data_IF_392982597245
#
_entry.id   IF_392982597245
#
_cell.length_a   1.000
_cell.length_b   1.000
_cell.length_c   1.000
_cell.angle_alpha   90.00
_cell.angle_beta   90.00
_cell.angle_gamma   90.00
#
_symmetry.space_group_name_H-M   'P 1'
#
loop_
_entity.id
_entity.type
_entity.pdbx_description
1 polymer ?
#
# COMPACT_ATOMS: atom_id res chain seq x y z
N UNK A 1 3.29 14.29 7.42
CA UNK A 1 2.99 15.53 7.26
C UNK A 1 1.20 15.40 6.48
N UNK A 2 0.88 16.16 6.14
CA UNK A 2 -0.81 16.01 5.21
C UNK A 2 -0.47 16.80 3.82
N UNK A 3 -0.90 16.06 3.69
CA UNK A 3 -0.67 15.96 1.42
C UNK A 3 -1.91 15.60 1.05
N UNK A 4 -1.59 16.38 -0.53
CA UNK A 4 -2.74 15.84 -1.36
C UNK A 4 -2.62 14.25 -1.61
N UNK A 5 -3.13 13.11 -1.33
CA UNK A 5 -2.96 11.71 -1.89
C UNK A 5 -4.39 11.75 -2.94
N UNK A 6 -4.05 10.42 -3.56
CA UNK A 6 -4.89 9.65 -4.79
C UNK A 6 -6.21 9.38 -4.10
N UNK A 7 -6.29 8.84 -2.67
CA UNK A 7 -7.15 8.31 -2.06
C UNK A 7 -7.75 7.33 -2.41
N UNK A 8 -7.36 6.43 -3.79
CA UNK A 8 -7.27 5.26 -4.19
C UNK A 8 -6.36 4.76 -4.96
N UNK A 9 -4.98 5.01 -4.56
CA UNK A 9 -3.65 4.42 -5.48
C UNK A 9 -3.79 2.83 -5.87
N UNK A 10 -4.53 2.36 -6.48
CA UNK A 10 -4.40 0.46 -6.81
C UNK A 10 -3.42 0.43 -8.14
N UNK A 11 -2.89 -0.91 -8.02
CA UNK A 11 -2.16 -0.86 -9.59
C UNK A 11 -3.31 -0.91 -10.76
N UNK A 12 -4.51 -0.77 -10.71
CA UNK A 12 -5.20 -0.77 -12.04
C UNK A 12 -5.57 0.79 -12.12
N UNK A 13 -5.21 1.69 -11.38
CA UNK A 13 -5.17 2.99 -11.23
C UNK A 13 -4.07 3.44 -12.00
N UNK A 14 -3.05 2.84 -12.12
CA UNK A 14 -1.52 3.09 -12.53
C UNK A 14 -1.20 2.50 -14.11
N UNK A 15 -1.11 3.05 -15.14
CA UNK A 15 -0.27 2.85 -16.46
C UNK A 15 1.46 2.76 -16.60
N UNK A 16 1.61 1.80 -16.88
CA UNK A 16 2.99 1.97 -16.83
C UNK A 16 3.18 1.87 -17.95
N UNK A 17 4.48 2.57 -18.65
CA UNK A 17 5.10 2.76 -19.96
C UNK A 17 5.10 1.05 -20.63
N UNK A 18 5.12 0.40 -21.64
CA UNK A 18 5.57 -0.92 -22.54
C UNK A 18 7.00 -0.51 -22.68
N UNK A 19 7.81 -1.98 -21.77
CA UNK A 19 9.34 -2.14 -22.39
C UNK A 19 9.86 -2.27 -23.24
N UNK A 20 10.42 -1.37 -23.64
CA UNK A 20 11.21 -1.02 -24.79
C UNK A 20 10.46 -0.22 -25.58
N UNK A 21 9.60 1.08 -25.49
CA UNK A 21 8.96 1.94 -25.79
C UNK A 21 9.83 2.74 -25.89
N UNK A 22 10.04 3.77 -26.88
CA UNK A 22 10.69 5.26 -26.90
C UNK A 22 10.88 5.89 -25.56
N UNK A 23 12.24 6.10 -24.75
CA UNK A 23 12.30 6.62 -23.70
C UNK A 23 12.10 8.35 -23.77
N UNK A 24 11.20 8.66 -24.50
CA UNK A 24 10.73 10.17 -24.28
C UNK A 24 9.64 10.44 -23.58
N UNK A 25 9.83 10.55 -22.34
CA UNK A 25 8.28 10.99 -21.21
C UNK A 25 7.96 9.85 -20.76
N UNK A 26 8.33 8.75 -20.94
CA UNK A 26 7.65 7.27 -20.36
C UNK A 26 7.25 7.39 -19.01
N UNK A 27 7.00 8.27 -18.25
CA UNK A 27 6.68 7.81 -17.09
C UNK A 27 5.29 6.51 -16.72
N UNK A 28 4.97 6.53 -15.15
CA UNK A 28 3.71 6.08 -14.67
C UNK A 28 2.14 7.24 -15.08
N UNK A 29 1.60 6.61 -15.77
CA UNK A 29 -0.10 7.52 -15.70
C UNK A 29 -1.32 7.32 -14.70
N UNK A 30 -0.98 8.21 -14.06
CA UNK A 30 -2.07 7.65 -12.58
C UNK A 30 -3.42 8.36 -13.42
N UNK A 31 -4.55 7.39 -13.03
CA UNK A 31 -5.65 7.87 -13.10
C UNK A 31 -6.80 7.51 -11.84
N UNK A 32 -8.15 8.48 -12.52
CA UNK A 32 -9.24 8.31 -11.16
C UNK A 32 -8.78 8.39 -10.56
N UNK A 33 -8.61 10.10 -10.30
CA UNK A 33 -8.09 10.70 -8.60
C UNK A 33 -10.15 11.04 -8.35
N UNK A 34 -10.83 10.60 -8.54
CA UNK A 34 -12.44 10.62 -7.99
C UNK A 34 -12.23 10.80 -5.97
N UNK A 35 -10.92 9.98 -5.44
CA UNK A 35 -10.73 9.91 -3.98
C UNK A 35 -10.08 10.63 -3.74
N UNK A 36 -9.32 11.72 -4.26
CA UNK A 36 -8.45 12.82 -4.51
C UNK A 36 -8.46 13.46 -2.86
N UNK A 37 -8.04 13.52 -2.07
CA UNK A 37 -7.68 14.75 -0.95
C UNK A 37 -7.10 14.34 0.14
N UNK A 38 -7.15 15.51 1.09
CA UNK A 38 -5.48 15.58 2.52
C UNK A 38 -6.13 14.35 2.87
N UNK A 39 -4.48 13.99 3.12
CA UNK A 39 -4.75 12.68 4.17
C UNK A 39 -2.65 12.00 4.29
N UNK A 40 -2.44 11.14 4.89
CA UNK A 40 -0.79 11.32 5.15
C UNK A 40 -0.11 11.14 3.87
N UNK A 41 0.89 10.81 3.65
CA UNK A 41 1.82 11.62 2.73
C UNK A 41 1.90 9.84 2.35
N UNK A 42 1.82 9.41 3.27
CA UNK A 42 2.12 7.53 2.82
C UNK A 42 0.91 6.43 2.65
N UNK A 43 -0.08 7.06 2.65
CA UNK A 43 -1.33 6.12 2.47
C UNK A 43 -1.71 5.67 1.38
N UNK A 44 -1.21 6.40 0.33
CA UNK A 44 -1.57 5.65 -1.26
C UNK A 44 -0.13 4.78 -1.31
N UNK A 45 0.26 4.75 -1.25
CA UNK A 45 1.58 3.90 -1.16
C UNK A 45 1.44 2.32 -0.14
N UNK A 46 0.82 2.51 1.24
CA UNK A 46 0.54 2.02 1.78
C UNK A 46 -0.88 0.81 0.76
N UNK A 47 -1.48 1.80 0.27
CA UNK A 47 -2.68 0.88 -0.17
C UNK A 47 -2.14 0.14 -1.33
N UNK A 48 -0.85 1.09 -2.16
CA UNK A 48 -0.46 0.44 -3.42
C UNK A 48 0.16 -1.24 -3.15
N UNK A 49 1.09 -1.21 -2.42
CA UNK A 49 2.03 -1.94 -1.86
C UNK A 49 0.98 -3.27 -1.15
N UNK A 50 0.09 -3.18 -0.58
CA UNK A 50 -1.03 -3.45 0.17
C UNK A 50 -1.82 -4.85 -1.34
N UNK A 51 -2.02 -3.77 -2.54
CA UNK A 51 -2.76 -4.47 -3.65
C UNK A 51 -2.15 -4.96 -4.88
N UNK A 52 -1.02 -4.52 -5.07
CA UNK A 52 -0.26 -4.87 -5.67
C UNK A 52 1.29 -6.10 -5.69
N UNK A 53 1.54 -5.94 -4.42
CA UNK A 53 2.62 -6.59 -4.06
C UNK A 53 2.30 -8.01 -3.09
N UNK A 54 2.84 -9.06 -3.75
CA UNK A 54 2.80 -10.56 -3.26
C UNK A 54 3.96 -10.40 -1.85
N UNK A 55 3.03 -10.70 -0.73
CA UNK A 55 4.09 -11.02 0.63
C UNK A 55 4.87 -12.04 0.46
N UNK A 56 5.77 -12.99 -0.08
CA UNK A 56 7.15 -13.26 -0.34
C UNK A 56 8.14 -12.04 -1.13
N UNK A 57 7.48 -11.01 -1.57
CA UNK A 57 8.50 -10.08 -2.31
C UNK A 57 8.79 -9.35 -1.08
N UNK A 58 7.42 -8.80 0.00
CA UNK A 58 7.33 -7.85 0.99
C UNK A 58 8.48 -8.56 1.93
N UNK A 59 8.30 -9.57 2.19
CA UNK A 59 9.20 -10.39 3.39
C UNK A 59 10.46 -10.70 2.69
N UNK A 60 10.83 -10.58 1.78
CA UNK A 60 12.22 -11.18 0.78
C UNK A 60 13.37 -9.85 1.73
N UNK A 61 14.48 -10.56 2.56
CA UNK A 61 15.66 -10.18 2.60
C UNK A 61 16.49 -8.77 1.50
N UNK A 62 15.92 -9.32 0.10
CA UNK A 62 16.50 -8.53 -0.95
C UNK A 62 15.38 -7.62 -1.59
N UNK A 63 14.30 -7.36 -1.30
CA UNK A 63 13.32 -7.09 -2.22
C UNK A 63 12.37 -6.42 -1.09
N UNK A 64 12.47 -6.65 0.47
CA UNK A 64 11.42 -6.34 0.96
C UNK A 64 10.78 -5.25 1.37
N UNK A 65 9.67 -5.08 2.32
CA UNK A 65 8.98 -3.84 2.37
C UNK A 65 9.90 -2.46 2.55
N UNK A 66 11.25 -2.12 3.47
CA UNK A 66 12.10 -1.62 4.04
C UNK A 66 12.19 -0.65 2.32
N UNK A 67 13.39 -1.89 1.76
CA UNK A 67 13.46 -1.36 0.57
C UNK A 67 12.74 -1.25 -0.77
N UNK A 68 11.57 -1.41 -0.98
CA UNK A 68 10.15 -0.39 -1.57
C UNK A 68 10.19 0.84 -0.84
N UNK A 69 9.94 0.71 0.68
CA UNK A 69 9.92 2.11 0.88
C UNK A 69 11.30 2.88 0.54
N UNK A 70 12.28 2.65 1.12
CA UNK A 70 13.68 3.41 0.62
C UNK A 70 13.71 3.69 -0.55
N UNK A 71 13.36 3.11 -2.05
CA UNK A 71 12.83 3.64 -3.21
C UNK A 71 12.16 5.18 -3.72
N UNK A 72 10.94 4.72 -2.91
CA UNK A 72 10.23 6.30 -2.88
C UNK A 72 10.73 7.13 -1.68
N UNK A 73 11.36 7.14 -0.26
CA UNK A 73 11.85 7.92 0.44
C UNK A 73 13.27 8.78 -1.03
N UNK A 74 14.04 7.93 -1.16
CA UNK A 74 14.87 8.58 -2.46
C UNK A 74 14.52 9.07 -3.47
N UNK A 75 13.39 8.80 -4.13
CA UNK A 75 12.72 9.41 -5.31
C UNK A 75 12.18 10.98 -4.20
N UNK A 76 11.01 10.76 -3.34
CA UNK A 76 10.79 12.11 -2.47
C UNK A 76 12.00 13.32 -2.58
N UNK A 77 13.46 12.71 -1.70
CA UNK A 77 14.40 13.36 -2.04
C UNK A 77 15.19 13.81 -2.91
N UNK A 78 15.04 13.48 -4.19
CA UNK A 78 15.60 13.80 -5.35
C UNK A 78 14.50 14.79 -5.82
N UNK A 79 13.17 14.34 -5.53
CA UNK A 79 12.06 15.72 -5.73
C UNK A 79 12.19 17.21 -5.30
N UNK A 80 13.23 17.07 -4.39
CA UNK A 80 13.37 17.97 -3.41
C UNK A 80 12.03 18.21 -1.73
N UNK A 81 11.73 17.21 -1.57
CA UNK A 81 10.82 17.06 -0.90
C UNK A 81 11.95 16.56 0.90
N UNK A 82 11.60 17.42 1.50
CA UNK A 82 12.28 16.93 3.08
C UNK A 82 11.89 15.63 3.22
N UNK A 83 12.85 14.42 3.50
CA UNK A 83 12.59 13.17 4.23
C UNK A 83 13.04 12.99 5.62
N UNK A 84 12.11 13.08 6.46
CA UNK A 84 11.59 12.62 7.68
C UNK A 84 11.23 11.05 7.87
N UNK A 85 12.42 10.13 7.70
CA UNK A 85 12.11 8.70 7.62
C UNK A 85 11.49 7.90 9.00
N UNK A 86 11.77 8.30 10.13
CA UNK A 86 10.85 7.62 10.97
C UNK A 86 9.55 8.39 11.10
N UNK A 87 9.23 9.16 10.41
CA UNK A 87 7.63 10.08 10.29
C UNK A 87 7.08 9.38 9.13
N UNK A 88 7.97 9.20 8.15
CA UNK A 88 7.18 9.12 6.99
C UNK A 88 6.68 6.94 7.03
N UNK A 89 7.75 6.61 7.80
CA UNK A 89 7.51 4.53 7.61
C UNK A 89 6.43 5.15 9.30
N UNK A 90 6.55 5.76 9.60
CA UNK A 90 5.19 5.88 10.53
C UNK A 90 3.82 6.35 10.38
N UNK A 91 3.84 6.98 9.13
CA UNK A 91 2.46 7.29 8.03
C UNK A 91 2.31 5.92 7.62
N UNK A 92 3.27 5.51 7.01
CA UNK A 92 2.98 4.32 6.62
C UNK A 92 2.42 2.95 6.77
N UNK A 93 2.44 2.93 8.15
CA UNK A 93 2.39 2.16 9.06
C UNK A 93 1.14 2.12 9.43
N UNK A 94 0.75 3.33 10.03
CA UNK A 94 -0.66 4.03 9.87
C UNK A 94 -1.38 3.60 8.81
N UNK A 95 -0.70 3.95 7.37
CA UNK A 95 -1.97 3.59 6.44
C UNK A 95 -2.63 2.41 6.02
N UNK A 96 -1.43 1.65 6.13
CA UNK A 96 -1.53 0.21 6.45
C UNK A 96 -2.59 -0.61 7.40
N UNK A 97 -2.40 0.22 8.63
CA UNK A 97 -3.74 -0.09 9.60
C UNK A 97 -5.08 0.39 9.33
N UNK A 98 -5.04 1.64 8.75
CA UNK A 98 -6.13 2.42 8.27
C UNK A 98 -7.13 1.68 7.05
N UNK A 99 -6.38 1.34 5.97
CA UNK A 99 -6.34 0.76 5.14
C UNK A 99 -6.67 -1.03 5.18
N UNK A 100 -6.46 -1.73 6.49
CA UNK A 100 -6.95 -2.92 6.62
C UNK A 100 -8.06 -2.24 7.50
N UNK A 101 -8.59 -1.56 8.22
CA UNK A 101 -10.31 -1.33 8.74
C UNK A 101 -11.28 -1.19 7.64
N UNK A 102 -10.83 -0.59 6.26
CA UNK A 102 -11.38 -0.47 4.97
C UNK A 102 -12.00 -1.39 4.89
N UNK A 103 -10.49 -2.22 4.58
CA UNK A 103 -10.85 -3.72 3.89
C UNK A 103 -11.72 -4.61 5.09
N UNK A 104 -11.57 -4.78 6.39
CA UNK A 104 -12.30 -5.49 7.07
C UNK A 104 -13.83 -5.20 6.95
N UNK A 105 -14.40 -3.96 7.22
CA UNK A 105 -15.06 -3.30 7.08
C UNK A 105 -16.15 -3.19 5.72
N UNK A 106 -15.60 -3.10 4.44
CA UNK A 106 -16.11 -3.35 3.38
C UNK A 106 -16.23 -4.38 2.54
N UNK A 107 -14.93 -5.34 2.93
CA UNK A 107 -14.79 -6.80 1.22
C UNK A 107 -15.28 -7.41 2.62
N UNK A 108 -14.26 -7.76 4.05
CA UNK A 108 -14.07 -9.12 4.38
C UNK A 108 -14.99 -9.81 5.49
N UNK A 109 -16.12 -8.76 5.18
CA UNK A 109 -17.44 -8.86 5.99
C UNK A 109 -18.22 -10.26 5.26
N UNK A 110 -18.22 -10.18 4.10
CA UNK A 110 -18.68 -11.72 3.14
C UNK A 110 -17.71 -12.23 2.30
N UNK A 111 -16.70 -12.05 2.51
CA UNK A 111 -15.81 -13.10 1.90
C UNK A 111 -16.08 -14.84 2.26
N UNK A 112 -16.20 -15.01 1.34
CA UNK A 112 -15.72 -16.82 1.36
C UNK A 112 -15.51 -17.26 0.45
N UNK A 113 -14.46 -18.98 1.00
CA UNK A 113 -13.28 -19.30 -0.02
C UNK A 113 -13.97 -19.18 -1.78
N UNK A 114 -15.12 -19.48 -1.92
CA UNK A 114 -15.98 -19.30 -3.10
C UNK A 114 -15.89 -18.07 -4.12
N UNK A 115 -15.90 -16.86 -2.73
CA UNK A 115 -15.99 -15.35 -3.70
C UNK A 115 -14.29 -15.57 -4.05
N UNK A 116 -13.25 -15.76 -2.91
CA UNK A 116 -11.98 -15.99 -3.10
C UNK A 116 -11.65 -16.52 -4.92
N UNK A 117 -12.27 -17.53 -4.93
CA UNK A 117 -11.72 -18.87 -6.26
C UNK A 117 -12.62 -17.64 -7.32
N UNK A 118 -13.41 -16.89 -7.41
CA UNK A 118 -14.08 -16.68 -8.47
C UNK A 118 -13.25 -14.87 -8.95
N UNK A 119 -12.45 -14.83 -7.99
CA UNK A 119 -11.58 -13.69 -8.38
C UNK A 119 -10.36 -13.73 -8.41
N UNK A 120 -10.06 -15.28 -8.13
CA UNK A 120 -8.32 -15.33 -8.50
C UNK A 120 -7.43 -14.62 -9.19
N UNK A 121 -8.03 -15.21 -10.58
CA UNK A 121 -7.66 -14.80 -12.08
C UNK A 121 -8.17 -13.62 -12.09
N UNK A 122 -8.84 -12.37 -11.56
CA UNK A 122 -8.98 -11.04 -11.94
C UNK A 122 -8.25 -10.06 -11.31
N UNK A 123 -7.27 -9.78 -12.19
CA UNK A 123 -6.34 -8.65 -11.89
C UNK A 123 -6.99 -7.11 -12.05
N UNK A 124 -8.09 -7.10 -11.84
CA UNK A 124 -8.52 -5.92 -11.26
C UNK A 124 -9.06 -6.35 -9.86
N UNK A 125 -8.87 -6.89 -9.40
CA UNK A 125 -9.40 -7.22 -8.02
C UNK A 125 -8.04 -7.30 -6.83
N UNK A 126 -8.30 -6.98 -5.51
CA UNK A 126 -7.13 -6.28 -5.12
C UNK A 126 -6.58 -7.68 -4.54
N UNK A 127 -5.14 -8.43 -4.59
CA UNK A 127 -4.35 -9.47 -4.42
C UNK A 127 -5.06 -9.69 -3.13
N UNK A 128 -5.21 -8.53 -1.83
CA UNK A 128 -5.48 -9.39 -0.83
C UNK A 128 -7.30 -9.92 -0.63
N UNK A 129 -7.93 -9.32 -1.81
CA UNK A 129 -9.69 -9.88 -1.86
C UNK A 129 -9.99 -10.93 -2.80
N UNK A 130 -8.23 -11.32 -3.15
CA UNK A 130 -8.31 -12.34 -3.94
C UNK A 130 -7.40 -13.75 -4.01
N UNK A 131 -6.93 -13.48 -2.85
CA UNK A 131 -5.84 -14.64 -2.72
C UNK A 131 -5.70 -14.61 -0.73
N UNK A 132 -6.32 -15.84 -0.34
CA UNK A 132 -6.42 -15.86 0.99
C UNK A 132 -4.91 -15.73 1.88
N UNK A 133 -3.82 -16.20 1.10
CA UNK A 133 -3.05 -16.50 1.60
C UNK A 133 -2.05 -14.69 1.44
N UNK A 134 -2.55 -13.98 0.57
CA UNK A 134 -2.21 -11.76 1.28
C UNK A 134 -2.78 -11.60 2.00
N UNK A 135 -4.40 -11.81 1.86
CA UNK A 135 -5.26 -11.63 3.46
C UNK A 135 -4.83 -11.49 4.49
N UNK A 136 -4.82 -13.06 4.82
CA UNK A 136 -4.02 -13.56 5.86
C UNK A 136 -2.76 -12.83 6.16
N UNK A 137 -1.39 -12.58 5.51
CA UNK A 137 -0.05 -12.16 5.47
C UNK A 137 -0.57 -10.27 5.84
N UNK A 138 -1.41 -10.08 4.92
CA UNK A 138 -1.47 -8.14 5.17
C UNK A 138 -2.12 -8.51 6.88
N UNK A 139 -2.92 -9.32 7.30
CA UNK A 139 -3.81 -8.84 8.19
C UNK A 139 -2.85 -9.24 9.54
N UNK A 140 -1.89 -10.20 9.50
CA UNK A 140 -0.35 -10.85 10.46
C UNK A 140 0.53 -9.52 10.78
N UNK A 141 0.59 -8.57 9.07
CA UNK A 141 1.89 -7.59 9.37
C UNK A 141 1.13 -6.60 9.78
N UNK A 142 -0.40 -6.30 9.89
CA UNK A 142 -0.90 -5.41 10.36
C UNK A 142 -1.59 -5.31 12.10
N UNK A 143 -1.75 -6.39 12.84
CA UNK A 143 -1.26 -6.91 13.68
C UNK A 143 -0.03 -6.14 14.26
N UNK A 144 1.47 -6.84 13.64
CA UNK A 144 2.67 -5.96 14.38
C UNK A 144 2.67 -4.59 14.52
N UNK A 145 2.02 -4.04 13.34
CA UNK A 145 1.54 -2.75 13.28
C UNK A 145 0.59 -1.87 14.47
N UNK A 146 -0.16 -2.47 14.79
CA UNK A 146 -1.31 -2.38 15.72
C UNK A 146 -0.64 -2.86 17.26
N UNK A 147 0.02 -3.19 17.81
CA UNK A 147 0.85 -3.29 18.78
C UNK A 147 1.67 -3.15 19.31
N UNK A 148 2.25 -2.48 18.28
CA UNK A 148 3.74 -1.41 18.05
C UNK A 148 2.92 -0.31 18.77
N UNK A 149 1.54 0.66 17.63
CA UNK A 149 0.91 1.62 18.24
C UNK A 149 0.33 1.82 19.45
N UNK A 150 0.00 0.36 19.68
CA UNK A 150 -0.69 0.37 21.14
C UNK A 150 0.29 0.34 22.43
N UNK A 151 1.91 -0.15 22.23
CA UNK A 151 2.58 0.13 23.07
C UNK A 151 3.02 1.29 23.10
N UNK A 152 3.26 2.47 22.23
CA UNK A 152 3.15 3.69 21.86
C UNK A 152 2.30 4.67 22.69
N UNK A 153 1.42 3.97 22.50
CA UNK A 153 0.01 4.97 23.42
C UNK A 153 0.07 4.83 25.18
N UNK A 154 0.02 3.52 25.21
CA UNK A 154 0.36 2.76 26.90
C UNK A 154 1.66 3.60 27.14
N UNK A 155 2.75 4.06 26.81
CA UNK A 155 3.89 4.60 27.59
C UNK A 155 3.59 6.28 27.26
N UNK A 156 2.48 7.02 26.87
CA UNK A 156 1.75 8.32 27.43
C UNK A 156 0.97 8.15 28.52
N UNK A 157 0.59 6.95 28.51
CA UNK A 157 -1.09 7.12 29.62
C UNK A 157 0.13 7.05 31.39
#
# INVERSE_FOLDING_TARGET
MATIQHGDFKAMNVFLAKEGGKKEGGGAVLIDFASAGVGLSMSDISMHLCHAVPPPLLDSPTSGEDKMLEVYFSQLSESGVAVDRPKLERQYKLGCVDYFRFMTGRFYGFSTPESYEKSATNRNVALINRSPKAAFAFAERVEGYVRMFEAEFAALT
#
